data_IF_960461831267
#
_entry.id   IF_960461831267
#
_cell.length_a   1.000
_cell.length_b   1.000
_cell.length_c   1.000
_cell.angle_alpha   90.00
_cell.angle_beta   90.00
_cell.angle_gamma   90.00
#
_symmetry.space_group_name_H-M   'P 1'
#
loop_
_entity.id
_entity.type
_entity.pdbx_description
1 polymer ?
#
# COMPACT_ATOMS: atom_id res chain seq x y z
N UNK A 1 -16.52 -11.20 -7.91
CA UNK A 1 -16.82 -10.02 -7.79
C UNK A 1 -17.35 -10.08 -5.51
N UNK A 2 -18.73 -10.35 -6.16
CA UNK A 2 -19.24 -11.33 -5.32
C UNK A 2 -18.10 -12.07 -4.50
N UNK A 3 -18.21 -13.58 -5.07
CA UNK A 3 -17.19 -14.40 -4.67
C UNK A 3 -16.02 -14.32 -4.25
N UNK A 4 -15.12 -13.35 -4.57
CA UNK A 4 -14.24 -12.92 -4.39
C UNK A 4 -14.14 -12.15 -2.89
N UNK A 5 -15.29 -11.43 -2.46
CA UNK A 5 -15.46 -10.56 -1.71
C UNK A 5 -15.32 -11.90 -0.60
N UNK A 6 -16.75 -12.65 -0.49
CA UNK A 6 -16.31 -14.20 0.25
C UNK A 6 -15.49 -14.79 0.34
N UNK A 7 -14.60 -14.99 -0.58
CA UNK A 7 -13.85 -16.20 -0.30
C UNK A 7 -12.62 -15.29 0.43
N UNK A 8 -12.26 -13.97 0.52
CA UNK A 8 -11.46 -13.51 1.82
C UNK A 8 -11.83 -13.87 3.48
N UNK A 9 -11.44 -14.62 4.32
CA UNK A 9 -12.15 -14.96 5.52
C UNK A 9 -11.46 -13.46 6.52
N UNK A 10 -12.28 -12.58 6.06
CA UNK A 10 -12.32 -11.36 6.93
C UNK A 10 -11.98 -11.76 8.65
N UNK A 11 -12.53 -12.58 9.25
CA UNK A 11 -12.73 -12.64 10.46
C UNK A 11 -11.23 -13.45 10.69
N UNK A 12 -10.40 -13.81 9.98
CA UNK A 12 -8.79 -14.08 10.28
C UNK A 12 -7.85 -12.92 10.00
N UNK A 13 -8.42 -11.66 9.75
CA UNK A 13 -7.61 -10.47 9.42
C UNK A 13 -7.32 -9.82 10.74
N UNK A 14 -6.22 -9.75 11.19
CA UNK A 14 -5.94 -8.74 12.15
C UNK A 14 -6.03 -7.47 12.57
N UNK A 15 -6.95 -6.83 13.35
CA UNK A 15 -7.16 -5.87 13.46
C UNK A 15 -7.73 -5.18 15.49
N UNK A 16 -7.28 -3.81 15.50
CA UNK A 16 -7.63 -3.50 17.00
C UNK A 16 -8.61 -3.87 17.04
N UNK A 17 -9.06 -4.63 18.12
CA UNK A 17 -10.14 -5.43 18.69
C UNK A 17 -11.39 -4.50 18.74
N UNK A 18 -11.16 -3.33 19.74
CA UNK A 18 -12.26 -2.83 19.70
C UNK A 18 -12.58 -1.80 18.95
N UNK A 19 -12.14 -1.44 17.32
CA UNK A 19 -12.43 -1.25 16.28
C UNK A 19 -12.80 -1.57 15.24
N UNK A 20 -11.70 -2.86 14.78
CA UNK A 20 -11.78 -3.19 13.55
C UNK A 20 -13.30 -4.57 13.72
N UNK A 21 -14.15 -4.12 12.74
CA UNK A 21 -15.26 -4.77 12.42
C UNK A 21 -15.28 -5.71 11.41
N UNK A 22 -14.97 -6.77 11.23
CA UNK A 22 -14.36 -7.61 10.34
C UNK A 22 -15.88 -7.99 9.46
N UNK A 23 -17.47 -8.10 10.10
CA UNK A 23 -18.36 -8.19 9.29
C UNK A 23 -18.96 -7.10 8.77
N UNK A 24 -18.08 -5.82 9.34
CA UNK A 24 -18.70 -4.41 8.44
C UNK A 24 -17.96 -4.99 6.58
N UNK A 25 -16.64 -5.24 6.82
CA UNK A 25 -16.20 -5.25 5.47
C UNK A 25 -16.60 -5.99 4.42
N UNK A 26 -16.84 -7.33 5.09
CA UNK A 26 -17.79 -8.24 3.76
C UNK A 26 -19.09 -7.57 3.68
N UNK A 27 -19.88 -6.99 4.57
CA UNK A 27 -21.24 -6.58 4.25
C UNK A 27 -20.91 -4.99 3.74
N UNK A 28 -20.01 -4.35 3.99
CA UNK A 28 -19.75 -2.77 3.19
C UNK A 28 -19.59 -3.33 1.81
N UNK A 29 -18.76 -4.34 1.47
CA UNK A 29 -18.13 -4.29 0.49
C UNK A 29 -19.27 -4.87 -0.76
N UNK A 30 -20.68 -5.69 -0.27
CA UNK A 30 -21.26 -6.28 -1.05
C UNK A 30 -22.26 -5.27 -1.87
N UNK A 31 -22.74 -4.25 -0.54
CA UNK A 31 -23.69 -3.06 -0.93
C UNK A 31 -23.11 -2.01 -1.23
N UNK A 32 -21.84 -1.97 -1.26
CA UNK A 32 -20.95 -0.83 -2.32
C UNK A 32 -21.35 -1.17 -3.16
N UNK A 33 -21.33 -2.47 -3.94
CA UNK A 33 -20.87 -3.20 -5.67
C UNK A 33 -22.38 -3.34 -5.88
N UNK A 34 -23.26 -3.29 -5.40
CA UNK A 34 -24.54 -3.59 -5.55
C UNK A 34 -25.52 -2.07 -5.53
N UNK A 35 -24.76 -1.38 -4.94
CA UNK A 35 -25.27 0.11 -5.09
C UNK A 35 -26.03 0.45 -6.21
N UNK A 36 -27.20 0.93 -6.34
CA UNK A 36 -27.76 1.56 -7.69
C UNK A 36 -27.84 3.13 -7.50
N UNK A 37 -27.66 3.59 -6.20
CA UNK A 37 -27.82 5.24 -5.62
C UNK A 37 -26.98 5.61 -4.94
N UNK A 38 -26.63 7.29 -4.64
CA UNK A 38 -26.50 7.99 -3.55
C UNK A 38 -25.93 7.03 -2.46
N UNK A 39 -27.35 7.35 -1.68
CA UNK A 39 -27.68 6.59 -0.33
C UNK A 39 -27.12 4.98 -0.05
N UNK A 40 -27.65 4.09 -1.14
CA UNK A 40 -27.19 3.04 -1.00
C UNK A 40 -25.14 2.87 -0.71
N UNK A 41 -24.63 3.94 -1.81
CA UNK A 41 -23.66 4.16 -1.80
C UNK A 41 -22.78 4.94 -0.20
N UNK A 42 -23.42 5.59 -0.17
CA UNK A 42 -23.12 6.35 1.23
C UNK A 42 -23.38 5.35 2.38
N UNK A 43 -24.42 4.90 2.24
CA UNK A 43 -24.59 3.57 3.51
C UNK A 43 -23.43 2.75 3.76
N UNK A 44 -22.96 2.02 2.35
CA UNK A 44 -22.53 1.23 2.34
C UNK A 44 -20.90 1.82 3.01
N UNK A 45 -20.29 3.02 2.64
CA UNK A 45 -19.43 3.39 2.71
C UNK A 45 -18.66 3.70 3.99
N UNK A 46 -20.28 4.04 4.54
CA UNK A 46 -20.07 4.20 6.47
C UNK A 46 -20.08 3.00 6.66
N UNK A 47 -20.43 1.76 6.62
CA UNK A 47 -19.84 0.57 6.80
C UNK A 47 -18.18 0.34 6.69
N UNK A 48 -17.97 0.46 5.83
CA UNK A 48 -16.08 0.49 5.92
C UNK A 48 -15.39 2.07 6.37
N UNK A 49 -15.73 2.66 6.37
CA UNK A 49 -15.24 4.10 7.09
C UNK A 49 -16.00 4.06 8.30
N UNK A 50 -16.73 3.52 9.48
CA UNK A 50 -16.48 3.33 9.98
C UNK A 50 -16.26 2.38 11.39
N UNK A 51 -15.55 1.09 10.72
CA UNK A 51 -14.58 0.26 11.81
C UNK A 51 -14.39 -0.94 10.40
N UNK A 52 -14.66 -0.99 9.28
CA UNK A 52 -14.54 -1.85 8.50
C UNK A 52 -13.15 -2.07 7.87
N UNK A 53 -12.77 -1.06 7.04
CA UNK A 53 -11.13 -1.18 6.95
C UNK A 53 -11.11 -0.04 7.49
N UNK A 54 -11.02 1.30 7.60
CA UNK A 54 -11.23 2.22 8.41
C UNK A 54 -12.07 2.69 9.37
N UNK A 55 -11.55 3.41 10.33
CA UNK A 55 -12.29 4.01 11.38
C UNK A 55 -11.78 5.88 11.26
N UNK A 56 -12.65 6.34 10.18
CA UNK A 56 -12.64 7.34 9.81
C UNK A 56 -12.48 8.96 10.65
N UNK A 57 -13.61 8.50 11.73
CA UNK A 57 -13.62 9.40 12.69
C UNK A 57 -12.28 9.40 13.62
N UNK A 58 -11.68 8.57 13.98
CA UNK A 58 -10.37 8.34 14.48
C UNK A 58 -9.16 8.65 13.76
N UNK A 59 -9.60 8.53 12.24
CA UNK A 59 -8.09 8.32 11.61
C UNK A 59 -7.35 7.23 11.78
N UNK A 60 -7.71 6.06 11.74
CA UNK A 60 -7.21 4.50 12.16
C UNK A 60 -7.51 4.07 10.77
N UNK A 61 -6.29 3.23 9.76
CA UNK A 61 -6.85 2.39 8.96
C UNK A 61 -6.11 0.85 9.53
N UNK A 62 -7.08 -0.52 8.99
CA UNK A 62 -6.72 -1.69 9.56
C UNK A 62 -6.28 -2.15 8.33
N UNK A 63 -5.34 -3.48 8.58
CA UNK A 63 -5.15 -4.36 7.82
C UNK A 63 -6.10 -4.89 6.72
N UNK A 64 -7.38 -5.12 6.88
CA UNK A 64 -8.37 -5.31 6.16
C UNK A 64 -8.28 -4.09 4.62
N UNK A 65 -7.84 -3.12 4.94
CA UNK A 65 -7.86 -2.15 3.58
C UNK A 65 -6.92 -2.47 2.89
N UNK A 66 -5.89 -3.24 2.81
CA UNK A 66 -5.21 -4.32 1.88
C UNK A 66 -5.86 -4.93 0.92
N UNK A 67 -6.63 -5.93 1.45
CA UNK A 67 -7.38 -6.86 0.94
C UNK A 67 -8.55 -6.27 0.32
N UNK A 68 -8.75 -5.40 0.69
CA UNK A 68 -10.24 -4.75 0.52
C UNK A 68 -9.72 -3.84 -0.81
N UNK A 69 -8.55 -3.13 -1.13
CA UNK A 69 -8.12 -2.31 -2.28
C UNK A 69 -8.41 -2.98 -3.46
N UNK A 70 -8.07 -4.10 -3.80
CA UNK A 70 -8.63 -4.73 -5.19
C UNK A 70 -9.67 -4.68 -5.52
N UNK A 71 -10.58 -5.13 -4.57
CA UNK A 71 -12.39 -4.74 -4.75
C UNK A 71 -12.75 -3.80 -4.91
N UNK A 72 -12.40 -2.73 -4.18
CA UNK A 72 -12.75 -1.44 -4.27
C UNK A 72 -12.15 -0.94 -5.73
N UNK A 73 -10.97 -1.15 -6.41
CA UNK A 73 -10.41 -0.33 -7.51
C UNK A 73 -11.64 -1.40 -8.74
N UNK A 74 -12.48 -2.51 -8.41
CA UNK A 74 -13.40 -3.17 -9.58
C UNK A 74 -14.39 -2.52 -9.72
N UNK A 75 -14.90 -2.11 -8.38
CA UNK A 75 -15.96 -1.02 -7.35
C UNK A 75 -16.11 -0.22 -8.75
N UNK A 76 -14.68 0.96 -8.59
CA UNK A 76 -14.27 1.87 -8.43
C UNK A 76 -14.51 2.12 -10.40
N UNK A 77 -13.94 1.12 -11.16
CA UNK A 77 -14.14 0.94 -12.64
C UNK A 77 -15.90 0.25 -13.25
N UNK A 78 -15.98 -0.33 -12.81
CA UNK A 78 -17.56 -0.82 -12.63
C UNK A 78 -18.78 -0.55 -12.12
N UNK A 79 -18.66 0.06 -11.23
CA UNK A 79 -20.14 0.17 -9.84
C UNK A 79 -21.26 1.67 -10.45
N UNK A 80 -22.02 1.60 -10.01
CA UNK A 80 -22.82 3.02 -10.19
C UNK A 80 -21.48 4.28 -9.50
N UNK A 81 -21.70 5.42 -10.16
CA UNK A 81 -21.47 6.30 -10.18
C UNK A 81 -21.04 6.29 -8.78
N UNK A 82 -22.03 6.71 -7.95
CA UNK A 82 -21.79 6.97 -6.91
C UNK A 82 -20.98 5.93 -5.38
N UNK A 83 -20.85 4.91 -6.26
CA UNK A 83 -20.58 3.68 -5.47
C UNK A 83 -18.77 3.96 -6.13
N UNK A 84 -18.52 4.27 -7.22
CA UNK A 84 -17.35 4.44 -7.44
C UNK A 84 -17.08 5.93 -7.03
N UNK A 85 -17.38 6.79 -7.06
CA UNK A 85 -16.93 8.26 -5.82
C UNK A 85 -16.46 7.56 -4.52
N UNK A 86 -17.86 6.84 -3.83
CA UNK A 86 -17.14 6.28 -2.65
C UNK A 86 -16.01 5.23 -2.53
N UNK A 87 -15.67 4.54 -3.69
CA UNK A 87 -14.54 3.78 -3.41
C UNK A 87 -13.33 4.41 -3.41
N UNK A 88 -13.73 5.15 -4.34
CA UNK A 88 -12.33 6.19 -4.90
C UNK A 88 -12.34 7.33 -3.30
N UNK A 89 -13.11 7.15 -2.46
CA UNK A 89 -12.57 7.79 -1.16
C UNK A 89 -12.17 7.11 -0.11
N UNK A 90 -12.71 5.67 0.10
CA UNK A 90 -12.50 5.18 0.80
C UNK A 90 -10.69 4.83 0.34
N UNK A 91 -10.50 4.77 -0.59
CA UNK A 91 -8.95 4.23 -0.95
C UNK A 91 -8.10 5.58 -0.84
N UNK A 92 -8.53 6.47 -0.32
CA UNK A 92 -7.44 8.44 -0.41
C UNK A 92 -7.85 8.18 1.34
N UNK A 93 -8.80 7.61 1.98
CA UNK A 93 -8.74 7.50 3.19
C UNK A 93 -7.77 6.68 3.82
N UNK A 94 -7.78 5.61 3.18
CA UNK A 94 -6.94 4.42 3.52
C UNK A 94 -5.01 4.51 3.66
N UNK A 95 -5.22 5.50 2.16
CA UNK A 95 -3.70 5.89 2.87
C UNK A 95 -3.44 7.31 3.29
N UNK A 96 -4.11 8.05 3.38
CA UNK A 96 -4.18 9.09 4.40
C UNK A 96 -4.28 8.88 5.77
N UNK A 97 -4.85 7.21 6.52
CA UNK A 97 -4.82 7.22 7.56
C UNK A 97 -3.58 6.52 8.03
N UNK A 98 -3.51 6.37 9.71
CA UNK A 98 -2.68 6.12 10.20
C UNK A 98 -2.87 4.53 11.18
N UNK A 99 -2.08 3.36 10.99
CA UNK A 99 -2.72 2.09 11.38
C UNK A 99 -2.38 2.01 12.76
N UNK A 100 -3.48 1.21 13.77
CA UNK A 100 -2.58 1.47 15.16
C UNK A 100 -1.62 0.49 15.40
N UNK A 101 -0.44 0.83 16.87
CA UNK A 101 0.40 0.02 17.19
C UNK A 101 0.06 -1.73 17.30
N UNK A 102 0.60 -2.38 16.40
CA UNK A 102 0.64 -3.88 16.31
C UNK A 102 0.03 -4.32 15.40
N UNK A 103 -0.26 -3.61 14.50
CA UNK A 103 -1.60 -3.60 13.48
C UNK A 103 -0.65 -2.97 12.00
N UNK A 104 0.26 -2.58 12.32
CA UNK A 104 0.58 -1.68 10.83
C UNK A 104 1.20 -2.69 9.26
N UNK A 105 1.04 -3.47 9.67
CA UNK A 105 2.06 -4.39 8.54
C UNK A 105 0.80 -5.41 8.14
N UNK A 106 0.86 -6.07 7.22
CA UNK A 106 0.61 -7.23 6.54
C UNK A 106 1.22 -8.24 5.87
N UNK A 107 1.16 -9.86 5.61
CA UNK A 107 2.00 -10.61 5.64
C UNK A 107 1.47 -10.32 3.51
N UNK A 108 2.63 -10.34 2.70
CA UNK A 108 2.62 -10.61 1.53
C UNK A 108 2.83 -12.43 1.27
N UNK A 109 2.46 -13.00 -0.01
CA UNK A 109 3.21 -14.13 -0.37
C UNK A 109 4.54 -14.13 -0.10
N UNK A 110 5.09 -15.32 0.58
CA UNK A 110 6.56 -15.13 0.62
C UNK A 110 7.13 -14.90 2.20
N UNK A 111 5.94 -14.34 2.94
CA UNK A 111 6.25 -14.66 4.31
C UNK A 111 6.49 -12.85 4.78
N UNK A 112 6.48 -11.99 4.13
CA UNK A 112 7.44 -10.77 4.42
C UNK A 112 6.21 -9.95 4.98
N UNK A 113 6.70 -8.91 5.79
CA UNK A 113 5.93 -8.12 6.81
C UNK A 113 5.80 -6.75 6.18
N UNK A 114 4.68 -6.21 5.00
CA UNK A 114 5.01 -5.16 4.49
C UNK A 114 4.07 -3.91 5.20
N UNK A 115 4.77 -2.61 5.02
CA UNK A 115 3.84 -1.31 5.89
C UNK A 115 1.77 -1.45 5.44
N UNK A 116 1.04 -1.27 5.58
CA UNK A 116 -0.14 -1.03 5.24
C UNK A 116 -0.28 -0.39 3.70
N UNK A 117 0.30 1.16 4.14
CA UNK A 117 0.10 2.04 2.85
C UNK A 117 0.90 1.28 1.47
N UNK A 118 2.05 1.57 2.36
CA UNK A 118 2.96 0.31 0.76
C UNK A 118 1.84 -0.67 0.37
N UNK A 119 1.70 -1.96 0.73
CA UNK A 119 0.75 -2.69 -0.08
C UNK A 119 -0.01 -2.06 -0.93
N UNK A 120 -0.79 -1.00 -0.04
CA UNK A 120 -2.42 -0.20 -0.58
C UNK A 120 -1.29 0.19 -2.02
N UNK A 121 -0.69 1.27 -1.55
CA UNK A 121 0.07 1.98 -3.36
C UNK A 121 0.72 1.10 -4.00
N UNK A 122 0.87 -0.58 -3.71
CA UNK A 122 1.36 -1.33 -4.70
C UNK A 122 0.02 -1.63 -5.85
N UNK A 123 -1.29 -2.32 -4.95
CA UNK A 123 -2.37 -2.51 -5.51
C UNK A 123 -2.94 -1.63 -6.68
N UNK A 124 -2.52 0.15 -6.35
CA UNK A 124 -2.67 1.59 -7.16
C UNK A 124 -1.63 1.04 -8.02
N UNK A 125 -0.65 1.06 -7.77
CA UNK A 125 0.12 1.37 -9.05
C UNK A 125 0.04 0.37 -9.97
N UNK A 126 -0.31 -1.36 -9.74
CA UNK A 126 -0.74 -2.35 -10.82
C UNK A 126 -2.07 -1.67 -10.99
N UNK A 127 -2.63 -0.80 -11.02
CA UNK A 127 -3.81 -0.41 -11.36
C UNK A 127 -4.07 0.98 -12.27
N UNK A 128 -2.54 1.32 -12.53
CA UNK A 128 -2.22 2.89 -13.05
C UNK A 128 -3.41 3.32 -14.03
N UNK A 129 -3.23 2.77 -15.30
CA UNK A 129 -4.18 2.91 -16.20
C UNK A 129 -5.83 3.18 -16.18
N UNK A 130 -6.08 2.71 -15.76
CA UNK A 130 -7.55 2.30 -14.49
C UNK A 130 -7.73 3.63 -13.91
N UNK A 131 -6.87 4.00 -13.08
CA UNK A 131 -6.53 5.22 -11.98
C UNK A 131 -6.62 6.33 -13.15
N UNK A 132 -5.44 6.96 -14.05
CA UNK A 132 -5.54 7.74 -14.84
C UNK A 132 -6.77 7.94 -15.84
N UNK A 133 -7.76 6.80 -16.21
CA UNK A 133 -8.77 7.40 -16.49
C UNK A 133 -9.73 7.95 -16.16
N UNK A 134 -9.86 7.82 -14.29
CA UNK A 134 -10.99 8.21 -13.39
C UNK A 134 -10.42 9.83 -13.00
N UNK A 135 -9.96 10.46 -13.79
CA UNK A 135 -9.88 11.89 -13.59
C UNK A 135 -9.36 12.48 -12.57
N UNK A 136 -9.61 13.46 -11.88
CA UNK A 136 -8.91 14.16 -11.07
C UNK A 136 -8.45 13.26 -9.35
N UNK A 137 -9.39 12.94 -9.23
CA UNK A 137 -9.20 11.80 -7.90
C UNK A 137 -8.55 10.75 -7.99
N UNK A 138 -8.14 9.58 -9.09
CA UNK A 138 -7.79 8.76 -9.16
C UNK A 138 -6.38 9.27 -9.88
N UNK A 139 -5.79 10.20 -9.98
CA UNK A 139 -4.82 10.63 -10.31
C UNK A 139 -4.06 11.50 -9.20
N UNK A 140 -4.68 11.98 -8.30
CA UNK A 140 -4.14 11.85 -6.54
C UNK A 140 -3.75 11.42 -6.14
N UNK A 141 -4.67 9.88 -6.01
CA UNK A 141 -4.39 8.58 -5.53
C UNK A 141 -3.19 7.75 -6.08
N UNK A 142 -3.04 8.10 -7.83
CA UNK A 142 -1.73 7.94 -8.18
C UNK A 142 -0.26 8.68 -7.08
N UNK A 143 -0.57 9.69 -7.32
CA UNK A 143 0.56 10.66 -6.68
C UNK A 143 0.83 10.34 -5.24
N UNK A 144 -0.26 10.30 -4.34
CA UNK A 144 0.02 9.77 -3.01
C UNK A 144 0.78 8.17 -2.87
N UNK A 145 0.12 7.15 -3.77
CA UNK A 145 0.98 6.18 -4.01
C UNK A 145 2.43 6.24 -4.38
N UNK A 146 3.04 7.27 -5.04
CA UNK A 146 3.71 7.56 -5.35
C UNK A 146 5.19 7.81 -4.47
N UNK A 147 4.22 8.30 -3.45
CA UNK A 147 5.34 8.33 -2.30
C UNK A 147 5.56 7.46 -1.76
N UNK A 148 4.71 6.21 -1.72
CA UNK A 148 5.00 4.64 -0.89
C UNK A 148 6.24 4.03 -2.18
N UNK A 149 7.24 4.39 -2.05
CA UNK A 149 7.98 3.86 -2.99
C UNK A 149 8.74 2.61 -2.33
N UNK A 150 9.05 1.54 -3.54
CA UNK A 150 9.22 0.05 -3.29
C UNK A 150 10.12 -0.18 -3.92
N UNK A 151 11.64 -0.75 -3.50
CA UNK A 151 12.86 -1.03 -4.35
C UNK A 151 13.29 -2.44 -4.10
N UNK A 152 13.20 -3.46 -5.16
CA UNK A 152 13.77 -4.30 -5.40
C UNK A 152 15.16 -4.82 -5.81
N UNK A 153 15.78 -5.22 -4.89
CA UNK A 153 17.03 -5.54 -5.08
C UNK A 153 17.52 -6.44 -5.56
N UNK A 154 17.92 -6.31 -7.04
CA UNK A 154 18.71 -6.88 -8.17
C UNK A 154 19.94 -8.01 -7.94
N UNK A 155 21.13 -6.94 -7.81
CA UNK A 155 22.24 -6.87 -7.91
C UNK A 155 22.71 -5.90 -7.23
N UNK A 156 24.25 -6.30 -6.02
CA UNK A 156 24.92 -5.10 -5.86
C UNK A 156 26.49 -4.73 -5.67
N UNK A 157 26.74 -4.05 -6.11
CA UNK A 157 28.58 -3.54 -6.61
C UNK A 157 29.12 -2.88 -5.29
N UNK A 158 30.53 -3.56 -4.63
CA UNK A 158 31.19 -2.67 -3.85
C UNK A 158 31.42 -1.12 -4.47
N UNK A 159 31.50 -0.12 -3.88
CA UNK A 159 31.85 1.46 -4.21
C UNK A 159 32.35 1.72 -2.97
N UNK A 160 33.71 1.81 -2.88
CA UNK A 160 34.69 2.30 -1.86
C UNK A 160 34.05 1.46 -0.37
N UNK A 161 33.22 2.17 0.82
CA UNK A 161 32.57 1.89 1.52
C UNK A 161 31.28 1.72 1.42
N UNK A 162 31.03 1.87 0.40
CA UNK A 162 29.24 1.95 0.30
C UNK A 162 28.66 0.77 -0.92
N UNK A 163 27.33 0.50 -1.04
CA UNK A 163 27.14 -0.31 -2.10
C UNK A 163 26.42 0.44 -2.84
N UNK A 164 26.85 0.20 -4.16
CA UNK A 164 25.21 0.48 -5.40
C UNK A 164 24.35 -0.25 -5.92
N UNK A 165 23.41 -0.38 -5.78
CA UNK A 165 22.23 -1.42 -4.99
C UNK A 165 21.56 -1.06 -6.48
N UNK A 166 21.64 -2.00 -7.50
CA UNK A 166 20.99 -2.04 -8.77
C UNK A 166 19.60 -3.23 -8.69
N UNK A 167 18.17 -2.37 -9.23
CA UNK A 167 17.37 -2.68 -9.13
C UNK A 167 15.77 -2.73 -9.38
N UNK A 168 14.46 -2.73 -9.29
CA UNK A 168 13.56 -2.09 -9.75
C UNK A 168 12.74 -1.35 -8.90
N UNK A 169 12.11 0.03 -9.14
CA UNK A 169 11.84 0.86 -8.37
C UNK A 169 10.28 1.09 -8.97
N UNK A 170 9.61 1.03 -7.67
CA UNK A 170 8.41 1.15 -7.96
C UNK A 170 7.78 2.38 -7.14
N UNK A 171 7.16 3.33 -7.39
CA UNK A 171 6.92 5.07 -6.86
C UNK A 171 7.90 6.07 -7.34
N UNK A 172 8.20 6.89 -6.41
CA UNK A 172 9.03 7.68 -6.35
C UNK A 172 9.60 7.92 -5.34
N UNK A 173 11.20 7.75 -5.35
CA UNK A 173 12.18 8.01 -4.17
C UNK A 173 12.80 9.35 -4.18
N UNK A 174 12.24 10.30 -3.07
CA UNK A 174 12.52 11.78 -3.44
C UNK A 174 13.65 12.16 -3.19
N UNK A 175 14.70 13.26 -4.26
CA UNK A 175 15.98 13.39 -3.99
C UNK A 175 16.38 13.49 -2.19
N UNK A 176 17.65 13.18 -2.06
CA UNK A 176 18.52 13.59 -0.77
C UNK A 176 18.19 11.99 -0.06
N UNK A 177 19.16 12.11 0.86
CA UNK A 177 19.37 10.49 2.15
C UNK A 177 17.61 10.30 2.67
N UNK A 178 17.74 8.91 2.34
CA UNK A 178 16.38 8.29 3.42
C UNK A 178 17.03 7.14 3.88
N UNK A 179 15.91 6.89 4.94
CA UNK A 179 16.18 5.50 5.72
C UNK A 179 15.06 4.34 5.06
N UNK A 180 15.56 3.44 5.05
CA UNK A 180 14.36 2.26 4.69
C UNK A 180 14.48 0.82 5.71
N UNK A 181 13.37 0.40 5.27
CA UNK A 181 13.34 -0.73 6.28
C UNK A 181 13.98 -1.98 4.58
N UNK A 182 14.81 -2.59 5.06
CA UNK A 182 14.94 -4.02 3.90
C UNK A 182 14.18 -5.18 4.62
N UNK A 183 13.23 -6.39 3.82
CA UNK A 183 12.86 -7.16 4.21
C UNK A 183 13.48 -8.23 3.18
N UNK A 184 13.04 -9.68 3.91
CA UNK A 184 13.69 -10.35 3.14
C UNK A 184 13.27 -11.82 4.22
N UNK A 185 12.33 -12.99 3.50
CA UNK A 185 12.52 -13.74 4.50
C UNK A 185 11.68 -13.79 5.57
N UNK A 186 11.19 -12.83 5.71
CA UNK A 186 10.29 -12.59 6.70
C UNK A 186 10.97 -11.55 7.94
N UNK A 187 12.16 -11.35 7.72
CA UNK A 187 13.06 -10.39 8.24
C UNK A 187 13.25 -9.20 8.37
N UNK A 188 13.41 -8.15 9.33
CA UNK A 188 13.29 -6.65 8.95
C UNK A 188 14.42 -6.26 8.76
N UNK A 189 15.23 -5.89 8.20
CA UNK A 189 16.42 -4.88 8.66
C UNK A 189 16.98 -3.56 8.19
N UNK A 190 16.97 -2.52 9.39
CA UNK A 190 17.36 -0.78 9.17
C UNK A 190 18.53 -0.77 8.13
N UNK A 191 18.15 0.42 7.28
CA UNK A 191 19.14 0.59 6.27
C UNK A 191 18.97 2.30 7.05
N UNK A 192 20.01 3.16 7.30
CA UNK A 192 19.45 4.20 7.64
C UNK A 192 20.22 5.59 6.70
N UNK A 193 20.91 4.76 5.78
CA UNK A 193 20.71 6.07 4.97
C UNK A 193 21.14 5.40 3.45
N UNK A 194 20.16 5.57 2.58
CA UNK A 194 20.16 5.44 1.35
C UNK A 194 19.80 6.56 0.20
N UNK A 195 20.34 6.43 -0.67
CA UNK A 195 20.30 7.82 -1.93
C UNK A 195 19.66 7.23 -3.63
N UNK A 196 19.03 7.99 -4.02
CA UNK A 196 19.11 7.78 -5.44
C UNK A 196 20.12 8.20 -6.19
N UNK A 197 20.95 7.08 -6.87
CA UNK A 197 21.94 7.78 -7.19
C UNK A 197 22.16 7.66 -9.09
N UNK A 198 21.14 6.89 -9.82
CA UNK A 198 20.74 6.75 -10.77
C UNK A 198 19.40 6.39 -10.83
N UNK A 199 18.32 7.97 -11.20
CA UNK A 199 16.68 7.01 -11.86
C UNK A 199 16.56 6.29 -12.67
N UNK A 200 15.16 5.96 -12.40
CA UNK A 200 14.28 5.31 -13.56
C UNK A 200 14.42 6.19 -15.07
N UNK A 201 15.49 5.53 -16.16
CA UNK A 201 14.84 5.89 -17.32
C UNK A 201 12.99 5.95 -18.07
N UNK A 202 13.14 6.92 -18.92
CA UNK A 202 12.24 6.79 -19.74
C UNK A 202 11.05 5.43 -20.35
N UNK A 203 10.25 5.20 -19.66
CA UNK A 203 9.77 3.63 -19.84
C UNK A 203 10.69 2.71 -19.23
N UNK A 204 11.50 2.66 -18.07
CA UNK A 204 12.04 1.59 -17.51
C UNK A 204 11.52 2.32 -15.96
N UNK A 205 11.72 1.10 -14.69
CA UNK A 205 11.91 0.85 -13.75
C UNK A 205 13.24 0.87 -13.24
N UNK A 206 14.15 0.31 -13.97
CA UNK A 206 15.33 -0.03 -13.46
C UNK A 206 15.87 1.13 -12.90
N UNK A 207 16.80 1.25 -11.56
CA UNK A 207 17.04 2.26 -11.24
C UNK A 207 18.36 1.55 -9.75
N UNK A 208 19.32 2.73 -9.71
CA UNK A 208 20.75 2.87 -8.90
C UNK A 208 20.42 3.17 -7.68
N UNK A 209 20.15 2.67 -6.36
CA UNK A 209 20.43 2.77 -5.38
C UNK A 209 21.87 2.65 -4.51
N UNK A 210 22.28 4.27 -3.90
CA UNK A 210 23.47 3.96 -3.08
C UNK A 210 22.99 3.91 -1.48
N UNK A 211 23.75 2.46 -1.42
CA UNK A 211 23.46 2.34 0.22
C UNK A 211 24.67 2.41 0.86
N UNK A 212 24.70 3.64 1.96
CA UNK A 212 26.00 4.06 2.45
C UNK A 212 26.41 2.89 3.54
N UNK A 213 27.42 2.52 3.72
CA UNK A 213 28.19 1.95 5.01
C UNK A 213 27.78 0.48 4.83
N UNK A 214 27.45 0.02 4.17
CA UNK A 214 26.65 -1.67 3.88
C UNK A 214 27.56 -2.18 3.01
N UNK A 215 28.06 -3.56 3.44
CA UNK A 215 28.70 -4.76 2.21
C UNK A 215 27.36 -5.29 1.17
N UNK A 216 28.00 -5.21 -0.12
CA UNK A 216 26.91 -6.18 -0.79
C UNK A 216 26.51 -7.38 -0.20
N UNK A 217 27.06 -8.09 0.23
CA UNK A 217 26.82 -9.22 1.06
C UNK A 217 25.57 -9.49 2.33
N UNK A 218 25.36 -7.79 2.63
CA UNK A 218 24.05 -7.77 3.43
C UNK A 218 22.77 -7.11 2.76
N UNK A 219 23.31 -7.17 1.49
CA UNK A 219 22.25 -6.46 0.17
C UNK A 219 21.90 -7.89 -0.63
N UNK A 220 21.10 -8.77 0.01
CA UNK A 220 21.18 -10.01 -1.19
C UNK A 220 19.88 -9.79 -2.20
N UNK A 221 20.28 -10.06 -3.19
CA UNK A 221 18.75 -10.33 -4.38
C UNK A 221 17.82 -10.52 -3.75
N UNK A 222 16.45 -9.88 -4.46
CA UNK A 222 15.51 -10.38 -4.00
C UNK A 222 14.44 -9.63 -3.09
N UNK A 223 16.17 -8.95 -2.00
CA UNK A 223 15.31 -8.18 -1.04
C UNK A 223 14.65 -7.19 -1.40
N UNK A 224 13.56 -6.71 -0.41
CA UNK A 224 12.50 -5.42 -1.09
C UNK A 224 12.95 -4.65 -0.01
N UNK A 225 13.01 -2.86 -0.29
CA UNK A 225 13.34 -1.73 0.16
C UNK A 225 12.09 -1.34 0.54
N UNK A 226 11.84 -0.69 1.43
CA UNK A 226 10.39 0.62 2.12
C UNK A 226 11.04 1.58 2.56
N UNK A 227 10.30 2.70 2.32
CA UNK A 227 10.71 3.57 3.69
C UNK A 227 10.20 3.68 4.92
N UNK A 228 11.14 4.01 5.99
CA UNK A 228 11.03 3.37 6.98
C UNK A 228 10.14 4.29 7.77
N UNK A 229 9.52 5.51 7.33
CA UNK A 229 8.84 5.81 7.64
C UNK A 229 7.19 5.86 7.83
N UNK A 230 7.08 4.70 6.54
CA UNK A 230 5.96 4.07 6.62
C UNK A 230 5.84 3.00 7.60
N UNK A 231 6.68 2.12 8.08
CA UNK A 231 6.93 1.24 9.31
C UNK A 231 6.58 2.17 10.35
N UNK A 232 7.01 3.03 10.77
CA UNK A 232 7.03 3.86 11.72
C UNK A 232 5.44 4.61 12.00
N UNK A 233 4.57 4.73 11.10
CA UNK A 233 3.14 5.55 11.01
C UNK A 233 2.43 4.48 12.08
N UNK A 234 2.00 5.27 13.18
CA UNK A 234 0.78 4.42 14.25
C UNK A 234 0.33 5.68 14.36
N UNK A 235 -1.41 5.27 14.69
CA UNK A 235 -2.50 6.20 15.25
C UNK A 235 -2.16 6.10 16.35
#
# INVERSE_FOLDING_TARGET
>A
MLDEIDAVDWGSVPGHPDWYEPERVARGLRALFEAANLVQAAEAGSQLGGGGIVHGHSGAVFPAAVMATPLLLDIAQRGHPAAQDTALGLLDEALSCHPHAGYTRVAVPGGTAVPICCAIAHHLRDRTDLLAGLGKRGKALLADAASHWSFEIGECVAENNDTAAFGILAGCLPGGVHAAEMHLAGDITMLRELTLEYPPADGSREACLRVIARHPGELPPGALLFPASCGDRVH
#
